data_IF_177279500522
#
_entry.id   IF_177279500522
#
_cell.length_a   1.000
_cell.length_b   1.000
_cell.length_c   1.000
_cell.angle_alpha   90.00
_cell.angle_beta   90.00
_cell.angle_gamma   90.00
#
_symmetry.space_group_name_H-M   'P 1'
#
loop_
_entity.id
_entity.type
_entity.pdbx_description
1 polymer ?
#
# COMPACT_ATOMS: atom_id res chain seq x y z
N UNK A 1 16.39 27.33 11.40
CA UNK A 1 16.16 26.34 10.99
C UNK A 1 15.69 25.22 11.53
N UNK A 2 14.44 25.14 11.86
CA UNK A 2 14.22 23.94 12.56
C UNK A 2 13.64 22.74 11.37
N UNK A 3 14.54 21.83 11.45
CA UNK A 3 14.05 20.42 10.79
C UNK A 3 13.16 19.97 11.34
N UNK A 4 11.72 19.44 10.28
CA UNK A 4 10.41 19.24 10.53
C UNK A 4 10.78 17.55 11.33
N UNK A 5 10.90 17.63 12.40
CA UNK A 5 10.70 16.31 13.20
C UNK A 5 9.25 15.30 12.70
N UNK A 6 9.71 15.03 11.55
CA UNK A 6 8.85 14.01 11.30
C UNK A 6 8.41 13.15 12.58
N UNK A 7 6.75 13.13 12.52
CA UNK A 7 6.28 12.39 13.98
C UNK A 7 6.52 10.88 13.83
N UNK A 8 7.04 11.09 14.94
CA UNK A 8 7.33 9.12 15.12
C UNK A 8 6.13 8.10 14.90
N UNK A 9 5.22 8.80 14.55
CA UNK A 9 3.38 8.21 14.20
C UNK A 9 3.09 8.29 12.83
N UNK A 10 4.01 8.69 11.81
CA UNK A 10 3.22 8.90 10.56
C UNK A 10 3.67 7.47 10.09
N UNK A 11 2.26 7.78 9.20
CA UNK A 11 1.76 6.61 8.48
C UNK A 11 2.67 7.20 6.97
N UNK A 12 4.30 6.38 6.42
CA UNK A 12 4.54 6.50 5.08
C UNK A 12 4.43 5.55 3.91
N UNK A 13 4.47 5.97 2.76
CA UNK A 13 4.54 5.30 1.77
C UNK A 13 5.81 5.92 0.45
N UNK A 14 6.31 4.12 -0.21
CA UNK A 14 7.39 4.60 -0.91
C UNK A 14 7.59 3.34 -2.30
N UNK A 15 7.88 3.67 -3.44
CA UNK A 15 8.62 2.93 -4.21
C UNK A 15 9.54 1.95 -3.62
N UNK A 16 9.70 0.41 -3.36
CA UNK A 16 10.60 -0.24 -2.88
C UNK A 16 11.21 -1.15 -3.91
N UNK A 17 10.92 -0.55 -5.23
CA UNK A 17 11.74 -1.77 -6.30
C UNK A 17 12.35 -0.50 -7.16
N UNK A 18 13.81 -1.14 -7.47
CA UNK A 18 14.39 0.09 -8.45
C UNK A 18 13.86 0.51 -9.76
N UNK A 19 13.70 1.88 -10.09
CA UNK A 19 12.94 2.41 -11.38
C UNK A 19 13.85 1.60 -12.92
N UNK A 20 12.97 1.62 -13.91
CA UNK A 20 13.02 1.07 -14.56
C UNK A 20 11.96 -0.28 -15.23
N UNK A 21 12.17 -1.06 -16.34
CA UNK A 21 11.44 -2.07 -16.43
C UNK A 21 11.08 -3.22 -15.95
N UNK A 22 10.69 -4.11 -15.13
CA UNK A 22 10.85 -5.11 -14.08
C UNK A 22 8.96 -5.75 -15.03
N UNK A 23 8.89 -7.03 -14.55
CA UNK A 23 7.62 -7.73 -14.60
C UNK A 23 7.08 -7.61 -13.12
N UNK A 24 7.61 -6.95 -12.18
CA UNK A 24 6.90 -6.24 -11.22
C UNK A 24 7.30 -5.40 -10.29
N UNK A 25 6.50 -4.12 -9.81
CA UNK A 25 7.25 -3.17 -8.83
C UNK A 25 6.24 -3.59 -7.60
N UNK A 26 6.96 -3.05 -6.59
CA UNK A 26 6.56 -2.77 -5.09
C UNK A 26 6.52 -1.70 -4.38
N UNK A 27 5.18 -1.22 -3.70
CA UNK A 27 5.04 -0.21 -3.33
C UNK A 27 4.74 -0.49 -1.51
N UNK A 28 5.41 0.08 -0.77
CA UNK A 28 5.64 -0.22 0.53
C UNK A 28 4.95 0.66 1.46
N UNK A 29 3.83 0.21 2.25
CA UNK A 29 3.28 1.00 2.95
C UNK A 29 3.53 0.84 4.57
N UNK A 30 3.73 1.71 5.34
CA UNK A 30 4.26 1.41 7.03
C UNK A 30 3.53 2.43 8.03
N UNK A 31 3.05 2.18 8.98
CA UNK A 31 2.83 2.98 9.93
C UNK A 31 1.24 2.29 10.65
N UNK A 32 0.86 3.54 11.85
CA UNK A 32 -0.38 3.09 12.59
C UNK A 32 -1.65 2.56 11.18
N UNK A 33 -1.87 3.72 10.18
CA UNK A 33 -2.63 3.71 9.28
C UNK A 33 -2.10 2.63 7.91
N UNK A 34 -1.56 2.02 8.22
CA UNK A 34 -0.63 1.55 6.85
C UNK A 34 -1.80 0.40 6.34
N UNK A 35 -2.63 -0.44 7.54
CA UNK A 35 -3.81 -1.60 7.26
C UNK A 35 -4.94 -0.70 6.31
N UNK A 36 -5.47 0.24 7.13
CA UNK A 36 -7.13 1.42 6.57
C UNK A 36 -6.62 1.71 5.45
N UNK A 37 -5.35 2.56 4.97
CA UNK A 37 -5.52 2.92 4.03
C UNK A 37 -5.31 1.75 2.89
N UNK A 38 -4.45 0.50 3.34
CA UNK A 38 -4.30 -0.46 2.29
C UNK A 38 -5.87 -1.14 1.89
N UNK A 39 -6.85 -1.03 2.85
CA UNK A 39 -8.37 -1.30 2.79
C UNK A 39 -8.98 -0.44 1.79
N UNK A 40 -8.94 0.90 1.70
CA UNK A 40 -9.36 1.62 0.77
C UNK A 40 -8.96 1.45 -0.86
N UNK A 41 -7.53 1.02 -0.95
CA UNK A 41 -7.26 1.22 -2.05
C UNK A 41 -7.06 -0.09 -3.07
N UNK A 42 -7.16 -1.65 -1.97
CA UNK A 42 -6.76 -2.46 -2.50
C UNK A 42 -8.29 -3.24 -2.18
N UNK A 43 -8.91 -4.48 -3.29
CA UNK A 43 -9.82 -4.75 -3.25
C UNK A 43 -9.67 -6.11 -3.43
N UNK A 44 -10.13 -7.47 -2.31
CA UNK A 44 -10.09 -8.50 -2.62
C UNK A 44 -11.07 -9.64 -2.06
N UNK A 45 -10.98 -10.93 -2.40
CA UNK A 45 -12.01 -11.65 -1.76
C UNK A 45 -12.26 -11.98 -0.40
N UNK A 46 -10.57 -11.07 0.40
CA UNK A 46 -11.00 -11.22 1.43
C UNK A 46 -10.82 -9.95 2.34
N UNK A 47 -11.05 -9.73 3.69
CA UNK A 47 -10.31 -8.65 4.35
C UNK A 47 -8.66 -8.79 4.19
N UNK A 48 -8.31 -7.63 4.60
CA UNK A 48 -6.62 -7.60 4.48
C UNK A 48 -6.00 -7.75 6.14
N UNK A 49 -7.51 -7.66 6.99
CA UNK A 49 -7.23 -7.55 8.50
C UNK A 49 -7.72 -9.16 8.83
N UNK A 50 -7.66 -9.96 8.13
CA UNK A 50 -8.06 -11.21 8.66
C UNK A 50 -6.76 -12.09 9.24
N UNK A 51 -5.86 -12.05 8.28
CA UNK A 51 -4.47 -12.97 9.05
C UNK A 51 -2.85 -12.40 8.39
N UNK A 52 -1.71 -12.10 9.48
CA UNK A 52 -1.23 -11.02 8.86
C UNK A 52 0.02 -11.90 8.24
N UNK A 53 1.13 -12.08 7.67
CA UNK A 53 2.00 -12.50 6.60
C UNK A 53 0.95 -13.41 5.56
N UNK A 54 -0.09 -12.80 5.01
CA UNK A 54 -0.39 -13.54 4.12
C UNK A 54 -1.06 -12.32 2.93
N UNK A 55 -0.88 -13.55 1.42
CA UNK A 55 -0.51 -12.91 0.05
C UNK A 55 -1.94 -12.51 -0.23
N UNK A 56 -2.65 -11.36 -0.42
CA UNK A 56 -3.96 -11.88 -1.57
C UNK A 56 -4.19 -11.17 -2.79
N UNK A 57 -3.97 -11.87 -3.63
CA UNK A 57 -4.74 -11.45 -5.36
C UNK A 57 -5.67 -10.40 -4.96
N UNK A 58 -5.49 -9.69 -5.56
CA UNK A 58 -6.87 -8.08 -6.01
C UNK A 58 -6.94 -7.41 -6.62
N UNK A 59 -7.31 -6.21 -6.59
CA UNK A 59 -7.35 -5.23 -7.59
C UNK A 59 -7.05 -3.55 -6.73
N UNK A 60 -5.80 -2.89 -7.21
CA UNK A 60 -5.86 -1.76 -6.93
C UNK A 60 -6.36 -0.40 -7.32
N UNK A 61 -7.67 0.15 -6.70
CA UNK A 61 -8.52 0.93 -7.18
C UNK A 61 -8.10 2.41 -6.87
N UNK A 62 -8.99 3.82 -7.66
CA UNK A 62 -8.39 4.79 -7.37
C UNK A 62 -9.72 5.45 -6.27
N UNK A 63 -9.91 6.55 -6.16
CA UNK A 63 -10.89 7.71 -5.57
C UNK A 63 -11.63 7.30 -5.58
N UNK A 64 -12.20 6.77 -7.17
CA UNK A 64 -13.77 6.60 -7.52
C UNK A 64 -14.34 4.89 -7.53
N UNK A 65 -13.07 4.42 -7.72
CA UNK A 65 -13.61 3.09 -7.42
C UNK A 65 -12.99 1.98 -8.69
N UNK A 66 -12.60 2.63 -9.47
CA UNK A 66 -11.92 2.30 -10.85
C UNK A 66 -10.53 1.42 -10.61
N UNK A 67 -10.50 0.44 -11.10
CA UNK A 67 -8.99 -0.28 -11.32
C UNK A 67 -8.07 0.89 -11.96
N UNK A 68 -7.04 0.58 -11.29
CA UNK A 68 -6.16 1.10 -11.56
C UNK A 68 -5.13 -0.05 -12.06
N UNK A 69 -5.12 -1.17 -10.94
CA UNK A 69 -4.04 -2.15 -11.22
C UNK A 69 -4.80 -3.76 -11.05
N UNK A 70 -3.85 -4.77 -11.36
CA UNK A 70 -4.08 -6.10 -10.52
C UNK A 70 -2.69 -6.53 -10.27
N UNK A 71 -2.47 -7.03 -8.76
CA UNK A 71 -1.01 -7.54 -7.84
C UNK A 71 -1.81 -8.46 -6.89
N UNK A 72 -0.69 -8.30 -5.93
CA UNK A 72 -0.65 -8.78 -4.49
C UNK A 72 -0.69 -8.19 -3.34
#
# INVERSE_FOLDING_TARGET
MTSPTEPAHSTIVAVATPRGRGGLGVVRLSGPKALSIAECIFRSKKSLSGRPRCVQYGQFVDGDGKQIDAGL
#
